data_IF_259519434172
#
_entry.id   IF_259519434172
#
_cell.length_a   1.000
_cell.length_b   1.000
_cell.length_c   1.000
_cell.angle_alpha   90.00
_cell.angle_beta   90.00
_cell.angle_gamma   90.00
#
_symmetry.space_group_name_H-M   'P 1'
#
loop_
_entity.id
_entity.type
_entity.pdbx_description
1 polymer ?
#
# COMPACT_ATOMS: atom_id res chain seq x y z
N UNK A 1 45.96 38.10 9.68
CA UNK A 1 44.76 38.15 9.91
C UNK A 1 44.23 35.98 9.97
N UNK A 2 44.90 35.04 10.33
CA UNK A 2 44.41 34.15 9.91
C UNK A 2 43.48 33.23 10.41
N UNK A 3 42.09 32.95 9.77
CA UNK A 3 40.91 32.75 10.52
C UNK A 3 40.86 31.32 10.66
N UNK A 4 41.26 30.72 11.84
CA UNK A 4 40.88 29.26 12.14
C UNK A 4 39.42 28.80 11.76
N UNK A 5 39.28 28.34 10.47
CA UNK A 5 38.01 27.38 10.38
C UNK A 5 38.09 26.25 11.04
N UNK A 6 36.69 26.60 12.13
CA UNK A 6 36.41 25.45 13.37
C UNK A 6 35.82 24.23 12.94
N UNK A 7 37.07 23.33 12.65
CA UNK A 7 36.92 21.89 12.53
C UNK A 7 35.59 21.49 13.40
N UNK A 8 34.83 21.46 13.07
CA UNK A 8 33.90 20.56 13.82
C UNK A 8 33.90 18.93 14.21
N UNK A 9 35.13 18.89 14.89
CA UNK A 9 35.69 17.48 15.02
C UNK A 9 34.21 16.58 15.50
N UNK A 10 33.93 15.53 14.50
CA UNK A 10 32.76 14.85 14.50
C UNK A 10 33.00 14.36 16.36
N UNK A 11 31.89 14.68 17.24
CA UNK A 11 31.58 14.09 18.41
C UNK A 11 30.53 13.66 18.67
N UNK A 12 30.55 12.77 19.93
CA UNK A 12 29.08 11.81 19.99
C UNK A 12 28.60 11.25 19.16
N UNK A 13 26.98 10.70 19.12
CA UNK A 13 26.21 9.82 18.37
C UNK A 13 27.15 9.79 16.81
N UNK A 14 27.20 11.00 16.01
CA UNK A 14 27.51 11.11 14.63
C UNK A 14 28.93 11.02 14.78
N UNK A 15 29.75 10.48 15.62
CA UNK A 15 31.16 10.18 15.59
C UNK A 15 31.58 8.51 15.58
N UNK A 16 29.85 7.87 15.88
CA UNK A 16 30.40 6.31 16.43
C UNK A 16 30.69 6.06 14.57
N UNK A 17 30.37 4.42 14.57
CA UNK A 17 30.02 3.84 13.77
C UNK A 17 29.02 3.61 13.44
N UNK A 18 28.16 3.45 12.25
CA UNK A 18 26.63 2.87 11.89
C UNK A 18 26.37 1.82 12.08
N UNK A 19 27.19 1.09 12.58
CA UNK A 19 26.75 -0.18 13.07
C UNK A 19 25.95 0.15 14.82
N UNK A 20 26.73 0.87 15.17
CA UNK A 20 26.94 1.15 16.71
C UNK A 20 25.86 2.09 16.81
N UNK A 21 25.83 3.18 15.70
CA UNK A 21 24.63 3.97 16.31
C UNK A 21 23.19 3.73 15.49
N UNK A 22 23.12 2.65 14.92
CA UNK A 22 21.84 1.49 14.71
C UNK A 22 21.51 0.74 15.62
N UNK A 23 22.75 0.26 16.55
CA UNK A 23 22.19 -0.66 17.89
C UNK A 23 21.51 0.71 19.08
N UNK A 24 22.42 1.99 19.12
CA UNK A 24 21.97 2.59 20.19
C UNK A 24 20.82 3.46 19.96
N UNK A 25 20.15 3.59 18.61
CA UNK A 25 18.60 4.07 18.03
C UNK A 25 17.94 3.23 17.92
N UNK A 26 18.01 1.67 18.30
CA UNK A 26 17.32 0.29 18.58
C UNK A 26 17.19 -0.08 19.74
N UNK A 27 17.65 0.85 20.26
CA UNK A 27 17.70 0.33 22.10
C UNK A 27 17.07 1.30 22.45
N UNK A 28 17.06 3.11 21.75
CA UNK A 28 16.54 3.57 21.99
C UNK A 28 14.93 3.88 22.20
N UNK A 29 14.44 3.11 20.77
CA UNK A 29 13.18 2.93 20.50
C UNK A 29 12.71 2.18 21.57
N UNK A 30 13.34 1.06 21.52
CA UNK A 30 13.21 -0.58 22.48
C UNK A 30 12.61 0.31 24.13
N UNK A 31 13.67 1.06 24.61
CA UNK A 31 13.34 1.55 26.10
C UNK A 31 12.25 2.33 26.05
N UNK A 32 12.02 3.35 25.12
CA UNK A 32 10.95 4.14 25.21
C UNK A 32 9.58 3.60 24.86
N UNK A 33 9.45 2.40 24.46
CA UNK A 33 8.53 1.21 24.12
C UNK A 33 7.53 0.66 25.78
N UNK A 34 9.26 0.26 26.05
CA UNK A 34 9.08 -0.25 27.44
C UNK A 34 8.49 0.47 28.72
N UNK A 35 9.42 1.43 28.42
CA UNK A 35 9.00 2.77 29.74
C UNK A 35 7.68 3.12 29.27
N UNK A 36 6.97 2.94 28.18
CA UNK A 36 5.51 3.64 27.95
C UNK A 36 5.80 5.45 28.05
N UNK A 37 6.59 5.65 27.44
CA UNK A 37 6.90 7.21 27.10
C UNK A 37 7.10 7.05 25.45
N UNK A 38 6.76 6.03 24.82
CA UNK A 38 6.50 5.81 22.98
C UNK A 38 5.17 5.66 23.47
N UNK A 39 4.81 7.17 22.09
CA UNK A 39 3.35 6.93 21.93
C UNK A 39 2.73 5.10 21.39
N UNK A 40 1.60 4.57 22.11
CA UNK A 40 1.10 3.63 21.26
C UNK A 40 0.25 4.37 20.57
N UNK A 41 0.12 4.03 19.25
CA UNK A 41 -0.48 3.77 18.06
C UNK A 41 -1.27 2.87 18.45
N UNK A 42 -2.82 3.43 18.52
CA UNK A 42 -4.31 2.71 18.82
C UNK A 42 -4.31 1.80 17.39
N UNK A 43 -5.21 1.11 17.46
CA UNK A 43 -5.83 0.78 15.67
C UNK A 43 -6.59 1.80 15.27
N UNK A 44 -6.89 2.33 15.85
CA UNK A 44 -8.14 3.70 15.39
C UNK A 44 -6.86 4.75 14.60
N UNK A 45 -5.83 4.74 15.21
CA UNK A 45 -5.07 5.83 15.33
C UNK A 45 -3.97 5.55 13.83
N UNK A 46 -3.88 4.50 13.61
CA UNK A 46 -2.97 3.58 12.43
C UNK A 46 -3.97 3.82 11.22
N UNK A 47 -5.10 3.30 11.47
CA UNK A 47 -6.26 3.38 10.44
C UNK A 47 -6.29 4.86 10.28
N UNK A 48 -6.08 5.87 10.91
CA UNK A 48 -6.70 7.50 10.48
C UNK A 48 -5.13 7.93 9.37
N UNK A 49 -3.75 7.57 10.34
CA UNK A 49 -3.05 7.93 9.79
C UNK A 49 -2.67 7.11 7.72
N UNK A 50 -3.17 6.01 7.90
CA UNK A 50 -3.44 5.06 6.78
C UNK A 50 -4.08 5.47 6.03
N UNK A 51 -5.14 6.17 6.30
CA UNK A 51 -5.97 6.81 5.49
C UNK A 51 -5.59 8.53 5.08
N UNK A 52 -4.83 8.93 5.81
CA UNK A 52 -4.01 10.27 5.70
C UNK A 52 -3.03 10.26 4.68
N UNK A 53 -2.46 9.36 4.57
CA UNK A 53 -1.03 8.84 3.92
C UNK A 53 -1.86 8.58 2.15
N UNK A 54 -2.97 7.63 2.63
CA UNK A 54 -3.67 6.78 1.28
C UNK A 54 -4.12 8.01 0.71
N UNK A 55 -4.79 9.21 1.09
CA UNK A 55 -5.32 10.82 0.78
C UNK A 55 -4.25 11.20 0.10
N UNK A 56 -3.08 11.73 0.42
CA UNK A 56 -2.35 12.68 0.27
C UNK A 56 -1.22 11.86 -1.10
N UNK A 57 -0.92 10.84 -1.02
CA UNK A 57 -0.68 9.66 -2.23
C UNK A 57 -1.31 10.01 -3.59
N UNK A 58 -2.92 9.26 -3.37
CA UNK A 58 -3.72 9.43 -4.14
C UNK A 58 -4.42 10.35 -4.99
N UNK A 59 -3.18 12.04 -4.51
CA UNK A 59 -3.75 13.29 -4.97
C UNK A 59 -3.30 12.96 -6.80
N UNK A 60 -2.49 12.40 -6.95
CA UNK A 60 -1.77 12.65 -8.53
C UNK A 60 -1.83 11.12 -9.29
N UNK A 61 -3.04 11.29 -9.91
CA UNK A 61 -4.02 10.22 -10.34
C UNK A 61 -2.99 9.82 -11.57
N UNK A 62 -2.73 10.50 -12.62
CA UNK A 62 -1.60 9.90 -13.24
C UNK A 62 -0.43 9.17 -13.00
N UNK A 63 0.21 9.86 -12.08
CA UNK A 63 1.64 9.26 -11.58
C UNK A 63 1.15 7.67 -11.05
N UNK A 64 -0.19 7.92 -10.15
CA UNK A 64 -0.45 6.45 -9.32
C UNK A 64 -0.98 5.38 -10.95
N UNK A 65 -1.35 6.00 -11.80
CA UNK A 65 -1.79 5.11 -12.70
C UNK A 65 -0.29 5.06 -13.78
N UNK A 66 0.81 5.69 -13.73
CA UNK A 66 1.80 5.28 -14.10
C UNK A 66 2.45 4.16 -13.24
N UNK A 67 2.45 4.15 -11.98
CA UNK A 67 3.26 3.59 -11.09
C UNK A 67 2.31 1.81 -11.56
N UNK A 68 0.81 1.87 -11.22
CA UNK A 68 -0.20 1.05 -11.30
C UNK A 68 0.25 0.13 -12.54
N UNK A 69 0.52 0.82 -13.81
CA UNK A 69 0.97 -0.06 -15.04
C UNK A 69 1.96 -0.48 -15.39
N UNK A 70 3.02 0.04 -14.16
CA UNK A 70 4.73 -0.64 -14.30
C UNK A 70 4.29 -1.60 -13.47
N UNK A 71 3.78 -1.83 -12.58
CA UNK A 71 3.49 -2.81 -11.35
C UNK A 71 2.94 -4.11 -12.62
N UNK A 72 2.14 -3.71 -12.83
CA UNK A 72 0.96 -4.67 -13.44
C UNK A 72 2.08 -5.11 -15.03
N UNK A 73 2.76 -4.25 -15.37
CA UNK A 73 3.53 -4.80 -16.49
C UNK A 73 4.66 -6.06 -16.18
N UNK A 74 5.03 -5.58 -14.85
CA UNK A 74 6.37 -6.59 -14.27
C UNK A 74 5.42 -7.84 -13.38
N UNK A 75 4.58 -7.93 -13.49
CA UNK A 75 3.66 -8.51 -12.76
C UNK A 75 2.79 -9.94 -14.19
N UNK A 76 2.73 -9.07 -14.87
CA UNK A 76 1.84 -9.91 -16.11
C UNK A 76 2.71 -10.88 -17.15
N UNK A 77 4.17 -10.60 -16.83
CA UNK A 77 5.46 -11.61 -17.44
C UNK A 77 4.96 -13.02 -17.09
N UNK A 78 4.26 -13.38 -16.08
CA UNK A 78 3.76 -14.50 -15.58
C UNK A 78 1.99 -14.79 -15.32
N UNK A 79 1.68 -14.80 -16.20
CA UNK A 79 -0.21 -14.84 -16.81
C UNK A 79 -0.63 -16.02 -15.99
N UNK A 80 0.37 -17.10 -16.10
CA UNK A 80 0.05 -18.46 -15.27
C UNK A 80 -0.39 -18.67 -14.32
N UNK A 81 0.69 -18.40 -13.47
CA UNK A 81 1.27 -18.64 -11.98
C UNK A 81 0.44 -16.87 -11.11
N UNK A 82 -0.05 -16.18 -11.93
CA UNK A 82 -0.59 -14.59 -11.58
C UNK A 82 -2.36 -15.45 -11.50
N UNK A 83 -2.93 -15.95 -12.43
CA UNK A 83 -4.24 -16.42 -12.83
C UNK A 83 -4.28 -17.89 -11.31
N UNK A 84 -3.35 -18.62 -10.99
CA UNK A 84 -3.28 -19.44 -9.75
C UNK A 84 -3.60 -18.19 -8.47
N UNK A 85 -2.63 -17.50 -8.34
CA UNK A 85 -2.68 -16.60 -7.20
C UNK A 85 -3.82 -15.94 -7.34
N UNK A 86 -4.84 -15.04 -7.82
CA UNK A 86 -5.79 -14.77 -7.90
C UNK A 86 -6.68 -15.01 -8.17
N UNK A 87 -7.14 -16.81 -8.09
CA UNK A 87 -8.22 -17.56 -8.16
C UNK A 87 -7.82 -18.05 -6.61
N UNK A 88 -6.68 -18.08 -5.85
CA UNK A 88 -6.87 -18.50 -4.44
C UNK A 88 -6.73 -17.68 -3.69
N UNK A 89 -6.95 -16.52 -4.19
CA UNK A 89 -7.12 -14.85 -3.48
C UNK A 89 -8.41 -14.85 -3.13
N UNK A 90 -9.08 -15.46 -4.28
CA UNK A 90 -10.37 -15.26 -4.60
C UNK A 90 -11.15 -15.78 -3.67
N UNK A 91 -10.55 -17.30 -3.61
CA UNK A 91 -10.92 -18.22 -2.61
C UNK A 91 -11.11 -18.00 -1.14
N UNK A 92 -10.26 -17.11 -0.61
CA UNK A 92 -9.47 -16.99 0.65
C UNK A 92 -10.55 -15.79 0.70
N UNK A 93 -11.26 -14.97 0.37
CA UNK A 93 -12.07 -13.86 0.57
C UNK A 93 -13.66 -14.05 0.19
N UNK A 94 -13.65 -15.91 -0.31
CA UNK A 94 -15.27 -15.98 -0.46
C UNK A 94 -15.92 -17.04 0.24
N UNK A 95 -15.75 -17.12 1.55
CA UNK A 95 -16.42 -17.68 2.81
C UNK A 95 -17.58 -16.82 2.95
N UNK A 96 -17.67 -16.08 2.37
CA UNK A 96 -19.18 -14.79 3.12
C UNK A 96 -20.29 -14.28 2.26
N UNK A 97 -20.37 -15.12 0.80
CA UNK A 97 -21.59 -15.08 0.16
C UNK A 97 -21.98 -15.43 -0.98
N UNK A 98 -22.15 -16.93 -0.62
CA UNK A 98 -23.30 -17.40 -1.99
C UNK A 98 -24.30 -18.91 -1.18
N UNK A 99 -25.14 -18.34 -0.50
CA UNK A 99 -26.06 -19.49 -0.44
C UNK A 99 -27.27 -18.89 -0.75
N UNK A 100 -28.13 -18.82 -2.00
CA UNK A 100 -29.56 -18.59 -2.62
C UNK A 100 -29.20 -18.09 -4.26
N UNK A 101 -30.46 -18.53 -4.73
CA UNK A 101 -30.73 -18.22 -6.10
C UNK A 101 -29.81 -18.75 -7.03
N UNK A 102 -30.16 -20.15 -7.61
CA UNK A 102 -31.23 -21.01 -7.96
C UNK A 102 -31.57 -20.38 -9.79
N UNK A 103 -31.95 -21.90 -10.34
CA UNK A 103 -32.37 -22.51 -11.55
C UNK A 103 -31.73 -22.14 -12.93
N UNK A 104 -31.46 -23.11 -13.95
CA UNK A 104 -31.86 -23.36 -14.95
C UNK A 104 -31.85 -22.28 -15.99
N UNK A 105 -30.67 -21.80 -16.81
CA UNK A 105 -30.75 -21.61 -18.19
C UNK A 105 -28.99 -22.29 -18.47
N UNK A 106 -29.33 -22.75 -19.73
CA UNK A 106 -28.03 -22.63 -21.03
C UNK A 106 -28.36 -21.49 -21.63
N UNK A 107 -27.42 -20.82 -21.46
CA UNK A 107 -26.97 -19.30 -22.00
C UNK A 107 -25.85 -19.03 -22.02
N UNK A 108 -25.30 -18.65 -23.77
CA UNK A 108 -23.59 -18.70 -24.11
C UNK A 108 -23.12 -18.12 -22.70
N UNK A 109 -21.81 -17.83 -22.49
CA UNK A 109 -21.01 -17.17 -22.00
C UNK A 109 -19.96 -16.29 -22.63
N UNK A 110 -20.78 -15.30 -22.89
CA UNK A 110 -20.28 -14.10 -23.70
C UNK A 110 -19.31 -13.87 -22.77
N UNK A 111 -18.07 -13.03 -23.40
CA UNK A 111 -17.17 -12.64 -22.42
C UNK A 111 -16.95 -11.61 -21.71
N UNK A 112 -16.50 -11.34 -20.74
CA UNK A 112 -16.68 -9.93 -20.27
C UNK A 112 -16.36 -8.42 -20.57
N UNK A 113 -16.87 -8.06 -20.43
CA UNK A 113 -17.70 -6.46 -21.26
C UNK A 113 -16.05 -6.00 -21.68
N UNK A 114 -16.29 -5.40 -22.54
CA UNK A 114 -15.38 -4.40 -23.52
C UNK A 114 -15.34 -3.56 -22.68
N UNK A 115 -13.81 -3.17 -22.76
CA UNK A 115 -13.09 -2.18 -21.81
C UNK A 115 -14.48 -0.57 -22.11
N UNK A 116 -15.22 -0.45 -23.18
CA UNK A 116 -15.96 0.74 -23.17
C UNK A 116 -17.42 0.52 -22.56
N UNK A 117 -17.79 -0.37 -22.32
CA UNK A 117 -19.18 -0.59 -21.54
C UNK A 117 -18.61 -0.59 -19.71
N UNK A 118 -17.52 -0.58 -19.52
CA UNK A 118 -17.18 -0.41 -18.17
C UNK A 118 -16.54 1.38 -18.01
N UNK A 119 -16.62 1.64 -19.03
CA UNK A 119 -16.66 3.04 -18.90
C UNK A 119 -17.36 3.91 -18.94
N UNK A 120 -18.86 3.33 -19.88
CA UNK A 120 -20.04 4.02 -19.93
C UNK A 120 -20.99 3.61 -18.45
N UNK A 121 -20.59 2.53 -18.17
CA UNK A 121 -21.05 2.45 -16.14
C UNK A 121 -20.63 3.16 -15.28
N UNK A 122 -19.45 3.85 -15.42
CA UNK A 122 -18.61 5.02 -14.75
C UNK A 122 -19.39 6.37 -14.85
N UNK A 123 -19.53 6.60 -16.38
CA UNK A 123 -20.58 7.76 -16.25
C UNK A 123 -21.81 8.20 -16.44
N UNK A 124 -22.59 6.56 -15.79
CA UNK A 124 -23.88 7.07 -15.42
C UNK A 124 -24.37 6.87 -13.89
N UNK A 125 -23.35 6.98 -12.92
CA UNK A 125 -23.24 7.08 -11.49
C UNK A 125 -23.18 8.22 -11.36
N UNK A 126 -22.94 9.46 -12.14
CA UNK A 126 -22.96 10.81 -11.39
C UNK A 126 -23.94 11.48 -12.14
N UNK A 127 -24.94 10.96 -12.32
CA UNK A 127 -26.22 11.45 -13.09
C UNK A 127 -27.29 11.39 -12.27
N UNK A 128 -27.44 10.88 -11.04
CA UNK A 128 -27.92 10.41 -10.23
C UNK A 128 -27.90 11.26 -8.78
N UNK A 129 -28.43 12.76 -8.91
CA UNK A 129 -28.36 13.01 -7.35
C UNK A 129 -29.21 14.01 -7.47
#
# INVERSE_FOLDING_TARGET
MAQQQGQSSSRGFAAMDQKQQRAIASMGGKAAHEKGTAHEFSSEEARAAGRKGGAAVSQNREHMAAIGRKGGAAVSQNRGHMAQIGRKGGEARGDGSSSASAAQAEGEREQGGSHEQHVQAGQQSHEAH
#
